data_IF_903648786369
#
_entry.id   IF_903648786369
#
_cell.length_a   1.000
_cell.length_b   1.000
_cell.length_c   1.000
_cell.angle_alpha   90.00
_cell.angle_beta   90.00
_cell.angle_gamma   90.00
#
_symmetry.space_group_name_H-M   'P 1'
#
loop_
_entity.id
_entity.type
_entity.pdbx_description
1 polymer ?
#
# COMPACT_ATOMS: atom_id res chain seq x y z
N UNK A 1 -15.08 4.95 0.79
CA UNK A 1 -16.12 4.47 -0.18
C UNK A 1 -15.78 2.46 -0.56
N UNK A 2 -16.60 1.82 -0.91
CA UNK A 2 -16.45 0.94 -1.66
C UNK A 2 -16.96 0.69 -3.25
N UNK A 3 -15.86 0.53 -3.75
CA UNK A 3 -15.57 0.46 -5.15
C UNK A 3 -15.55 -0.97 -5.85
N UNK A 4 -16.14 -1.23 -7.06
CA UNK A 4 -16.23 -2.04 -7.50
C UNK A 4 -14.98 -2.01 -9.25
N UNK A 5 -13.79 -2.56 -9.18
CA UNK A 5 -12.89 -2.38 -10.03
C UNK A 5 -13.02 -4.30 -10.65
N UNK A 6 -13.84 -4.18 -11.96
CA UNK A 6 -13.69 -5.26 -12.66
C UNK A 6 -14.02 -6.67 -12.05
N UNK A 7 -15.21 -6.14 -11.22
CA UNK A 7 -15.58 -7.75 -10.38
C UNK A 7 -14.91 -7.75 -8.77
N UNK A 8 -13.85 -7.04 -8.61
CA UNK A 8 -13.05 -6.97 -7.52
C UNK A 8 -13.63 -5.61 -6.05
N UNK A 9 -14.35 -6.21 -5.30
CA UNK A 9 -14.63 -5.37 -4.20
C UNK A 9 -13.57 -4.21 -3.41
N UNK A 10 -13.15 -3.55 -3.80
CA UNK A 10 -12.07 -2.48 -3.19
C UNK A 10 -12.67 -1.55 -2.01
N UNK A 11 -11.42 -1.56 -0.89
CA UNK A 11 -11.93 -0.61 0.06
C UNK A 11 -11.33 0.81 -0.41
N UNK A 12 -12.17 1.97 -0.52
CA UNK A 12 -11.01 2.92 -0.81
C UNK A 12 -11.25 4.21 0.37
N UNK A 13 -10.22 4.68 0.91
CA UNK A 13 -10.04 5.27 2.33
C UNK A 13 -10.55 6.44 1.61
N UNK A 14 -10.73 7.41 1.16
CA UNK A 14 -11.64 8.63 0.92
C UNK A 14 -13.09 8.70 0.22
N UNK A 15 -14.06 9.66 0.59
CA UNK A 15 -14.79 9.76 0.17
C UNK A 15 -15.31 9.80 -1.55
N UNK A 16 -13.91 10.40 -1.95
CA UNK A 16 -14.13 10.47 -3.44
C UNK A 16 -13.29 9.93 -4.07
N UNK A 17 -12.95 9.44 -5.68
CA UNK A 17 -11.74 9.04 -6.34
C UNK A 17 -11.84 9.66 -7.21
N UNK A 18 -10.67 9.80 -8.16
CA UNK A 18 -10.27 10.23 -9.05
C UNK A 18 -10.41 9.28 -10.30
N UNK A 19 -11.29 10.21 -11.96
CA UNK A 19 -11.12 9.08 -12.66
C UNK A 19 -10.07 8.33 -12.99
N UNK A 20 -8.70 9.11 -13.18
CA UNK A 20 -7.54 8.47 -13.12
C UNK A 20 -6.94 7.12 -12.30
N UNK A 21 -7.10 7.61 -11.03
CA UNK A 21 -6.93 6.69 -9.91
C UNK A 21 -8.15 5.23 -10.13
N UNK A 22 -9.42 5.51 -10.78
CA UNK A 22 -9.96 4.27 -11.37
C UNK A 22 -9.26 3.07 -12.59
N UNK A 23 -8.64 4.11 -13.46
CA UNK A 23 -8.24 3.99 -14.66
C UNK A 23 -6.94 3.31 -14.00
N UNK A 24 -6.04 3.63 -13.50
CA UNK A 24 -4.81 2.96 -12.87
C UNK A 24 -4.85 1.78 -12.20
N UNK A 25 -6.21 1.45 -11.10
CA UNK A 25 -6.63 0.26 -10.19
C UNK A 25 -7.16 -0.67 -11.31
N UNK A 26 -7.51 -0.49 -12.61
CA UNK A 26 -7.67 -1.34 -13.74
C UNK A 26 -7.21 -1.37 -14.36
N UNK A 27 -6.10 -1.18 -15.03
CA UNK A 27 -4.86 -1.94 -15.16
C UNK A 27 -3.84 -2.18 -14.31
N UNK A 28 -3.75 -1.88 -12.97
CA UNK A 28 -2.79 -2.68 -12.34
C UNK A 28 -3.52 -4.27 -12.40
N UNK A 29 -5.00 -3.97 -11.63
CA UNK A 29 -5.48 -5.66 -11.89
C UNK A 29 -5.37 -6.66 -12.88
N UNK A 30 -5.50 -6.12 -14.24
CA UNK A 30 -5.28 -6.80 -15.46
C UNK A 30 -4.10 -7.17 -15.16
N UNK A 31 -2.94 -6.25 -14.89
CA UNK A 31 -1.51 -6.57 -15.03
C UNK A 31 -0.96 -8.30 -13.99
N UNK A 32 -1.68 -8.30 -12.80
CA UNK A 32 -2.33 -8.77 -11.79
C UNK A 32 -3.17 -10.40 -11.95
N UNK A 33 -3.77 -10.33 -12.57
CA UNK A 33 -4.81 -11.14 -13.37
C UNK A 33 -3.68 -12.21 -14.29
N UNK A 34 -3.34 -11.06 -15.42
CA UNK A 34 -2.16 -12.13 -16.28
C UNK A 34 -0.86 -12.55 -15.39
N UNK A 35 -0.70 -12.17 -14.65
CA UNK A 35 0.74 -12.78 -13.45
C UNK A 35 1.88 -12.20 -14.22
N UNK A 36 1.68 -10.95 -14.91
CA UNK A 36 2.53 -10.48 -15.85
C UNK A 36 3.25 -9.47 -14.97
N UNK A 37 4.25 -8.38 -15.93
CA UNK A 37 4.83 -7.17 -15.86
C UNK A 37 4.01 -6.01 -16.04
N UNK A 38 4.02 -5.16 -15.20
CA UNK A 38 3.52 -3.84 -16.13
C UNK A 38 3.90 -2.29 -15.69
N UNK A 39 4.22 -1.91 -16.61
CA UNK A 39 4.74 -0.44 -16.43
C UNK A 39 3.52 0.53 -16.29
N UNK A 40 3.07 1.21 -15.53
CA UNK A 40 2.37 1.69 -15.19
C UNK A 40 2.82 3.72 -15.28
N UNK A 41 2.06 4.63 -15.50
CA UNK A 41 2.37 6.25 -15.25
C UNK A 41 1.26 6.26 -14.45
N UNK A 42 1.23 7.23 -13.29
CA UNK A 42 0.29 8.17 -12.39
C UNK A 42 1.47 9.48 -12.50
N UNK A 43 0.44 10.37 -12.85
CA UNK A 43 1.60 11.73 -12.08
C UNK A 43 1.29 12.23 -10.90
N UNK A 44 2.34 12.85 -10.35
CA UNK A 44 2.64 13.09 -9.11
C UNK A 44 1.31 13.83 -8.24
N UNK A 45 1.08 13.68 -7.10
CA UNK A 45 0.07 14.23 -6.28
C UNK A 45 -1.78 13.84 -6.37
N UNK A 46 -1.74 12.39 -7.03
CA UNK A 46 -2.89 11.98 -7.36
C UNK A 46 -2.99 10.85 -6.50
N UNK A 47 -2.59 10.47 -6.04
CA UNK A 47 -2.90 9.20 -4.88
C UNK A 47 -2.64 8.06 -5.10
N UNK A 48 -1.35 8.19 -5.96
CA UNK A 48 -0.62 6.40 -6.26
C UNK A 48 -0.65 5.92 -5.50
N UNK A 49 0.26 6.26 -4.52
CA UNK A 49 0.08 4.83 -3.04
C UNK A 49 -1.06 4.80 -2.45
N UNK A 50 -2.26 5.29 -2.41
CA UNK A 50 -3.19 4.94 -1.96
C UNK A 50 -4.16 3.89 -3.02
N UNK A 51 -4.08 4.28 -3.79
CA UNK A 51 -4.64 3.54 -4.88
C UNK A 51 -4.36 2.26 -5.37
N UNK A 52 -3.11 1.77 -5.38
CA UNK A 52 -2.17 0.68 -5.53
C UNK A 52 -2.10 -0.04 -4.01
N UNK A 53 -2.41 0.65 -2.75
CA UNK A 53 -2.27 -0.33 -1.74
C UNK A 53 -3.66 -0.98 -1.28
N UNK A 54 -4.71 0.05 -1.76
CA UNK A 54 -5.84 -0.46 -1.92
C UNK A 54 -6.60 -1.56 -2.71
N UNK A 55 -6.29 -1.45 -4.24
CA UNK A 55 -6.34 -2.69 -4.84
C UNK A 55 -5.41 -4.11 -4.53
N UNK A 56 -4.33 -3.65 -4.13
CA UNK A 56 -3.23 -4.95 -3.84
C UNK A 56 -3.73 -5.73 -2.37
N UNK A 57 -4.73 -4.58 -1.65
CA UNK A 57 -4.63 -5.14 -0.48
C UNK A 57 -6.32 -6.09 -0.53
N UNK A 58 -7.38 -5.65 -1.45
CA UNK A 58 -8.02 -6.33 -2.01
C UNK A 58 -8.33 -7.77 -2.77
N UNK A 59 -7.14 -7.43 -3.34
CA UNK A 59 -6.86 -8.65 -4.51
C UNK A 59 -6.24 -9.63 -3.79
N UNK A 60 -5.07 -9.63 -2.30
CA UNK A 60 -5.14 -10.76 -1.43
C UNK A 60 -6.22 -11.03 -0.78
N UNK A 61 -6.94 -10.25 -0.61
CA UNK A 61 -8.18 -11.07 0.25
C UNK A 61 -9.52 -11.52 -0.69
N UNK A 62 -9.35 -11.39 -1.59
CA UNK A 62 -10.32 -12.25 -2.84
C UNK A 62 -9.33 -13.60 -3.22
N UNK A 63 -8.14 -13.31 -3.28
CA UNK A 63 -7.29 -14.28 -4.33
C UNK A 63 -5.77 -15.17 -2.79
N UNK A 64 -5.99 -15.40 -1.91
CA UNK A 64 -5.36 -15.33 -1.29
C UNK A 64 -4.17 -16.43 -1.34
N UNK A 65 -4.30 -17.31 -2.10
CA UNK A 65 -3.54 -18.38 -2.94
C UNK A 65 -2.57 -17.35 -4.21
N UNK A 66 -2.71 -17.05 -4.86
CA UNK A 66 -2.08 -16.07 -5.57
C UNK A 66 -1.21 -15.03 -5.50
N UNK A 67 -1.44 -14.12 -4.15
CA UNK A 67 -0.82 -13.31 -4.38
C UNK A 67 -0.83 -13.16 -2.42
N UNK A 68 0.27 -13.58 -1.89
CA UNK A 68 0.53 -13.51 -0.58
C UNK A 68 0.89 -12.43 0.36
N UNK A 69 1.88 -12.05 -0.02
CA UNK A 69 2.90 -10.62 -0.13
C UNK A 69 3.26 -9.71 -1.29
N UNK A 70 2.84 -8.41 -0.46
CA UNK A 70 3.04 -7.00 -1.18
C UNK A 70 4.79 -6.98 -0.18
N UNK A 71 5.67 -6.54 -1.64
CA UNK A 71 7.36 -5.89 -1.38
C UNK A 71 6.93 -4.65 -2.11
N UNK A 72 6.79 -3.46 -1.37
CA UNK A 72 7.08 -1.97 -1.74
C UNK A 72 8.17 -1.31 -1.51
N UNK A 73 8.76 -1.23 -2.92
CA UNK A 73 10.12 -0.35 -3.03
C UNK A 73 10.11 1.07 -3.09
N UNK A 74 10.32 2.02 -2.33
CA UNK A 74 10.83 3.51 -2.03
C UNK A 74 12.19 3.70 -2.32
N UNK A 75 12.26 4.73 -2.74
CA UNK A 75 14.01 5.60 -2.81
C UNK A 75 14.29 6.21 -1.99
N UNK A 76 13.72 6.88 -0.76
CA UNK A 76 13.36 7.61 0.31
C UNK A 76 13.02 7.06 1.71
N UNK A 77 13.54 7.55 2.79
CA UNK A 77 12.84 7.16 3.90
C UNK A 77 11.86 7.92 4.49
N UNK A 78 11.52 9.13 4.11
CA UNK A 78 10.22 9.95 4.32
C UNK A 78 9.42 9.22 3.21
N UNK A 79 9.40 8.75 2.42
CA UNK A 79 8.62 8.02 1.16
C UNK A 79 8.55 6.81 2.11
N UNK A 80 9.10 5.86 2.54
CA UNK A 80 8.81 4.41 3.28
C UNK A 80 7.91 5.15 4.06
N UNK A 81 7.74 6.19 5.47
CA UNK A 81 7.08 6.54 6.11
C UNK A 81 5.87 6.43 5.80
N UNK A 82 5.67 7.87 4.73
CA UNK A 82 4.45 8.42 3.58
C UNK A 82 3.67 6.94 3.46
N UNK A 83 4.35 5.50 2.86
CA UNK A 83 3.23 4.47 2.67
C UNK A 83 3.16 4.11 3.69
N UNK A 84 3.79 3.75 4.77
CA UNK A 84 3.17 3.36 6.07
C UNK A 84 2.21 4.01 6.61
N UNK A 85 2.07 5.61 6.96
CA UNK A 85 0.80 6.02 7.12
C UNK A 85 -0.13 5.67 6.36
N UNK A 86 -0.18 5.50 4.73
CA UNK A 86 -1.13 5.32 4.33
C UNK A 86 -1.64 4.12 4.01
N UNK A 87 -0.98 3.31 4.23
CA UNK A 87 -1.66 2.21 5.08
C UNK A 87 -2.17 1.56 6.05
N UNK A 88 -1.92 2.43 7.63
CA UNK A 88 -2.61 2.82 8.62
C UNK A 88 -3.91 3.20 8.11
N UNK A 89 -4.19 4.22 7.23
CA UNK A 89 -5.24 4.95 7.55
C UNK A 89 -6.18 4.10 6.64
N UNK A 90 -5.57 3.25 5.97
CA UNK A 90 -6.69 1.81 4.50
C UNK A 90 -7.09 0.85 5.74
N UNK A 91 -6.23 0.45 6.88
CA UNK A 91 -6.03 -0.44 8.01
C UNK A 91 -7.79 0.19 8.84
N UNK A 92 -7.23 1.27 9.64
CA UNK A 92 -8.09 1.84 10.10
C UNK A 92 -9.66 1.94 9.25
N UNK A 93 -9.67 2.60 8.22
CA UNK A 93 -10.52 2.19 7.38
C UNK A 93 -11.57 1.26 7.27
N UNK A 94 -10.57 -0.16 7.01
CA UNK A 94 -11.13 -1.91 6.77
C UNK A 94 -11.78 -1.93 8.22
N UNK A 95 -11.00 -1.86 9.36
CA UNK A 95 -11.60 -1.82 10.48
C UNK A 95 -12.79 -1.33 11.08
N UNK A 96 -12.75 0.23 10.60
CA UNK A 96 -14.47 0.88 10.47
C UNK A 96 -15.17 0.15 9.83
N UNK A 97 -15.21 -0.39 8.78
CA UNK A 97 -16.52 -1.16 8.33
C UNK A 97 -16.81 -2.34 8.34
N UNK A 98 -15.49 -3.37 8.81
CA UNK A 98 -15.99 -4.95 9.46
C UNK A 98 -16.26 -4.85 10.85
N UNK A 99 -16.08 -4.01 11.40
CA UNK A 99 -15.93 -4.12 13.21
C UNK A 99 -14.99 -4.42 13.92
N UNK A 100 -14.01 -5.28 12.61
CA UNK A 100 -12.99 -6.00 13.32
C UNK A 100 -11.20 -5.66 12.92
N UNK A 101 -10.51 -6.43 13.54
CA UNK A 101 -9.22 -5.98 13.23
C UNK A 101 -8.51 -7.08 12.57
N UNK A 102 -7.72 -6.28 11.00
CA UNK A 102 -7.61 -7.33 10.03
C UNK A 102 -6.24 -8.11 10.81
N UNK A 103 -6.10 -9.37 10.34
CA UNK A 103 -5.06 -10.18 10.94
C UNK A 103 -3.85 -9.34 9.85
N UNK A 104 -3.82 -8.53 9.79
CA UNK A 104 -2.36 -7.54 8.71
C UNK A 104 -1.17 -7.38 9.68
N UNK A 105 -0.39 -7.51 9.08
CA UNK A 105 1.57 -6.88 9.07
C UNK A 105 1.70 -6.03 8.16
N UNK A 106 1.91 -4.91 8.45
CA UNK A 106 2.75 -3.72 7.70
C UNK A 106 4.48 -3.70 8.08
N UNK A 107 4.83 -3.93 7.55
CA UNK A 107 6.92 -4.05 7.79
C UNK A 107 7.58 -2.71 7.53
N UNK A 108 7.89 -1.82 8.34
CA UNK A 108 8.90 -1.05 6.83
C UNK A 108 10.18 -1.42 7.61
N UNK A 109 11.20 -1.75 6.28
CA UNK A 109 12.75 -1.78 6.63
C UNK A 109 13.64 -0.18 6.10
N UNK A 110 14.24 -0.25 6.96
CA UNK A 110 15.58 0.61 6.92
C UNK A 110 17.04 0.28 7.24
N UNK A 111 17.95 1.12 7.24
CA UNK A 111 19.38 0.66 7.64
C UNK A 111 19.71 0.86 8.87
N UNK A 112 20.55 0.07 9.30
CA UNK A 112 20.74 0.07 11.02
C UNK A 112 20.80 1.56 11.61
N UNK A 113 21.18 2.97 11.01
CA UNK A 113 21.24 4.22 11.16
C UNK A 113 20.07 4.51 11.87
N UNK A 114 18.60 4.18 11.26
CA UNK A 114 17.26 4.50 11.60
C UNK A 114 16.64 3.29 12.55
N UNK A 115 17.26 2.41 12.99
CA UNK A 115 16.39 1.43 13.59
C UNK A 115 17.15 0.58 14.74
N UNK A 116 18.51 1.10 14.88
CA UNK A 116 19.75 0.98 15.98
C UNK A 116 18.90 1.42 17.52
N UNK A 117 18.92 0.70 18.45
CA UNK A 117 18.79 1.20 19.61
C UNK A 117 19.88 1.64 20.72
N UNK A 118 20.99 0.92 20.27
CA UNK A 118 22.45 1.21 21.59
C UNK A 118 23.11 2.23 21.09
N UNK A 119 22.66 2.73 22.38
CA UNK A 119 23.20 4.21 22.75
C UNK A 119 24.81 4.21 22.28
N UNK A 120 25.78 3.29 22.50
CA UNK A 120 27.06 3.80 22.02
C UNK A 120 27.73 4.17 20.27
N UNK A 121 26.23 3.16 19.87
CA UNK A 121 26.45 3.13 18.47
C UNK A 121 25.75 4.21 17.32
N UNK A 122 24.66 4.49 18.22
CA UNK A 122 23.84 6.04 17.49
C UNK A 122 24.77 7.07 17.87
N UNK A 123 25.60 7.34 18.96
CA UNK A 123 26.34 8.95 19.46
C UNK A 123 27.63 8.09 18.48
N UNK A 124 28.02 7.06 17.91
CA UNK A 124 29.26 7.20 17.09
C UNK A 124 28.93 7.23 15.29
N UNK A 125 27.78 7.79 15.18
CA UNK A 125 27.10 7.83 13.91
C UNK A 125 26.73 9.32 13.40
N UNK A 126 26.91 10.45 14.01
CA UNK A 126 27.05 11.24 14.34
C UNK A 126 28.26 12.27 13.71
N UNK A 127 28.82 12.57 12.12
CA UNK A 127 30.02 13.47 12.19
C UNK A 127 30.59 14.66 13.06
#
# INVERSE_FOLDING_TARGET
MKLNVDGLLVYFPYDYIYPEQFSYMLELKRTLDAKGHGVLEMPSGTGKTVSLLALIMAYQRAYPLEVTKLIYCSRTVPEIEKVIEELRKLLNFYEKQEGEKLPFLGLALSSRKNLCIHPETMSASTP
#
